data_IF_653805701494
#
_entry.id   IF_653805701494
#
_cell.length_a   1.000
_cell.length_b   1.000
_cell.length_c   1.000
_cell.angle_alpha   90.00
_cell.angle_beta   90.00
_cell.angle_gamma   90.00
#
_symmetry.space_group_name_H-M   'P 1'
#
loop_
_entity.id
_entity.type
_entity.pdbx_description
1 polymer ?
#
# COMPACT_ATOMS: atom_id res chain seq x y z
N UNK A 1 5.71 16.89 12.45
CA UNK A 1 5.48 16.36 11.24
C UNK A 1 4.05 16.28 10.28
N UNK A 2 3.61 16.39 9.06
CA UNK A 2 2.98 16.15 8.25
C UNK A 2 3.45 14.79 7.60
N UNK A 3 2.51 13.83 8.03
CA UNK A 3 2.52 12.46 6.85
C UNK A 3 1.29 12.23 6.53
N UNK A 4 1.62 12.26 5.14
CA UNK A 4 0.28 11.80 4.33
C UNK A 4 0.21 10.00 3.96
N UNK A 5 -0.63 9.56 4.00
CA UNK A 5 -1.36 8.18 4.57
C UNK A 5 -2.11 8.26 2.98
N UNK A 6 -1.51 7.18 2.18
CA UNK A 6 -1.92 7.10 0.91
C UNK A 6 -2.89 5.93 0.94
N UNK A 7 -4.16 5.36 0.81
CA UNK A 7 -4.55 4.39 0.51
C UNK A 7 -5.12 4.02 -1.15
N UNK A 8 -5.13 5.26 -1.88
CA UNK A 8 -6.27 5.82 -2.87
C UNK A 8 -6.28 4.76 -4.12
N UNK A 9 -5.31 3.65 -3.80
CA UNK A 9 -5.06 2.96 -5.17
C UNK A 9 -5.77 1.59 -4.24
N UNK A 10 -6.50 1.33 -2.92
CA UNK A 10 -6.74 0.18 -2.59
C UNK A 10 -8.14 0.27 -2.75
N UNK A 11 -8.32 -1.33 -3.40
CA UNK A 11 -9.95 -1.31 -3.95
C UNK A 11 -10.89 -2.29 -3.57
N UNK A 12 -9.92 -3.41 -3.40
CA UNK A 12 -10.52 -4.91 -2.46
C UNK A 12 -9.70 -5.75 -1.85
N UNK A 13 -10.11 -6.38 -0.81
CA UNK A 13 -9.26 -7.77 -0.29
C UNK A 13 -8.52 -7.09 0.79
N UNK A 14 -7.61 -7.78 1.36
CA UNK A 14 -6.36 -7.77 2.78
C UNK A 14 -5.73 -6.59 2.85
N UNK A 15 -5.58 -5.49 1.36
CA UNK A 15 -4.99 -4.46 1.43
C UNK A 15 -5.73 -3.15 2.23
N UNK A 16 -7.28 -3.40 2.03
CA UNK A 16 -8.23 -2.55 2.89
C UNK A 16 -8.25 -2.62 4.55
N UNK A 17 -7.85 -4.14 4.74
CA UNK A 17 -8.24 -4.19 6.20
C UNK A 17 -6.57 -3.51 6.88
N UNK A 18 -5.38 -3.90 6.35
CA UNK A 18 -4.59 -3.56 6.90
C UNK A 18 -4.37 -2.06 6.82
N UNK A 19 -4.79 -1.17 5.59
CA UNK A 19 -5.12 0.47 6.04
C UNK A 19 -6.17 0.87 7.08
N UNK A 20 -7.17 -0.09 7.20
CA UNK A 20 -7.92 0.04 8.35
C UNK A 20 -7.37 0.04 9.36
N UNK A 21 -6.62 -0.95 9.58
CA UNK A 21 -5.91 -1.24 11.52
C UNK A 21 -5.13 -0.04 11.36
N UNK A 22 -4.18 0.10 10.46
CA UNK A 22 -3.24 1.25 10.50
C UNK A 22 -3.68 3.00 10.48
N UNK A 23 -4.58 3.05 10.26
CA UNK A 23 -5.43 4.14 10.15
C UNK A 23 -6.08 4.71 11.96
N UNK A 24 -6.90 3.47 12.33
CA UNK A 24 -7.02 3.17 13.76
C UNK A 24 -5.59 3.37 14.72
N UNK A 25 -4.25 2.85 14.30
CA UNK A 25 -3.68 3.04 15.09
C UNK A 25 -2.77 4.43 15.41
N UNK A 26 -3.03 5.12 13.68
CA UNK A 26 -2.21 6.37 14.10
C UNK A 26 -3.04 7.48 15.11
N UNK A 27 -4.31 7.35 15.38
CA UNK A 27 -4.76 8.34 16.17
C UNK A 27 -3.87 8.51 17.67
N UNK A 28 -3.81 7.14 18.16
CA UNK A 28 -2.39 7.42 19.23
C UNK A 28 -1.45 8.33 19.23
N UNK A 29 -0.90 8.37 17.84
CA UNK A 29 0.34 8.99 17.54
C UNK A 29 0.52 10.61 17.48
N UNK A 30 0.05 11.14 18.48
CA UNK A 30 -0.48 12.40 18.63
C UNK A 30 0.54 13.83 18.63
N UNK A 31 1.83 13.26 18.47
CA UNK A 31 3.05 13.96 17.71
C UNK A 31 2.79 14.64 16.35
N UNK A 32 2.32 13.58 15.34
CA UNK A 32 2.40 13.54 14.44
C UNK A 32 1.25 14.22 13.92
N UNK A 33 0.85 14.98 12.43
CA UNK A 33 -0.64 15.10 11.55
C UNK A 33 -0.64 14.56 10.95
N UNK A 34 -1.66 13.99 10.24
CA UNK A 34 -1.55 12.67 9.66
C UNK A 34 -3.13 13.12 8.55
N UNK A 35 -2.19 13.02 6.67
CA UNK A 35 -3.27 13.61 5.95
C UNK A 35 -3.48 12.48 5.42
N UNK A 36 -4.95 11.56 5.22
CA UNK A 36 -5.28 10.11 5.24
C UNK A 36 -6.37 10.37 3.51
N UNK A 37 -5.33 9.83 2.76
CA UNK A 37 -6.05 10.07 1.48
C UNK A 37 -6.85 8.43 1.38
N UNK A 38 -8.28 8.77 1.76
CA UNK A 38 -9.26 7.49 0.99
C UNK A 38 -9.41 7.09 0.29
N UNK A 39 -9.45 5.93 -0.08
CA UNK A 39 -9.78 5.49 -1.40
C UNK A 39 -11.30 5.35 -1.32
N UNK A 40 -12.61 5.06 -2.40
CA UNK A 40 -13.82 5.07 -2.10
C UNK A 40 -14.06 3.66 -1.24
N UNK A 41 -13.51 2.84 -1.12
CA UNK A 41 -13.44 1.61 -0.45
C UNK A 41 -13.50 1.89 1.38
N UNK A 42 -12.83 3.19 1.24
CA UNK A 42 -12.15 3.13 2.90
C UNK A 42 -13.05 4.79 3.09
N UNK A 43 -13.89 4.93 2.52
CA UNK A 43 -14.82 6.71 2.34
C UNK A 43 -15.03 6.25 4.27
N UNK A 44 -15.77 5.03 4.29
CA UNK A 44 -16.57 4.94 5.95
C UNK A 44 -16.16 5.21 6.99
N UNK A 45 -14.43 5.20 6.64
CA UNK A 45 -13.27 6.15 7.72
C UNK A 45 -13.54 7.49 7.95
N UNK A 46 -14.01 8.37 7.33
CA UNK A 46 -14.08 9.38 7.25
C UNK A 46 -14.97 10.08 8.74
N UNK A 47 -15.58 9.80 8.48
CA UNK A 47 -16.49 10.29 9.78
C UNK A 47 -15.72 9.43 11.26
N UNK A 48 -14.96 8.49 11.24
CA UNK A 48 -14.32 8.09 12.42
C UNK A 48 -12.61 9.09 12.59
N UNK A 49 -12.60 9.36 11.34
CA UNK A 49 -11.10 10.22 10.96
C UNK A 49 -11.36 11.75 11.79
N UNK A 50 -12.45 12.78 11.55
CA UNK A 50 -12.73 13.72 11.91
C UNK A 50 -13.02 13.86 13.01
N UNK A 51 -13.25 12.64 14.09
CA UNK A 51 -12.73 12.74 15.88
C UNK A 51 -11.81 13.01 16.24
N UNK A 52 -10.60 13.47 15.33
CA UNK A 52 -9.18 13.20 16.22
C UNK A 52 -8.43 14.15 15.52
N UNK A 53 -7.87 15.74 16.05
CA UNK A 53 -7.50 16.39 15.98
C UNK A 53 -6.10 16.81 15.08
N UNK A 54 -5.52 15.33 15.14
CA UNK A 54 -4.20 14.97 14.81
C UNK A 54 -4.12 14.37 13.17
N UNK A 55 -5.87 14.41 12.93
CA UNK A 55 -5.97 13.40 11.29
C UNK A 55 -7.41 14.29 10.51
N UNK A 56 -6.70 14.29 9.11
CA UNK A 56 -7.81 15.01 8.35
C UNK A 56 -7.46 13.87 7.24
N UNK A 57 -9.05 13.80 6.81
CA UNK A 57 -9.30 12.72 5.55
C UNK A 57 -9.66 13.86 4.24
N UNK A 58 -9.56 13.01 3.09
CA UNK A 58 -9.48 13.46 1.89
C UNK A 58 -10.23 12.19 1.16
N UNK A 59 -11.06 11.95 0.56
CA UNK A 59 -11.29 11.15 -0.18
C UNK A 59 -11.06 11.29 -1.64
N UNK A 60 -10.55 10.42 -2.53
CA UNK A 60 -10.03 10.38 -3.89
C UNK A 60 -10.87 9.83 -4.58
N UNK A 61 -11.63 10.60 -5.64
CA UNK A 61 -12.03 10.83 -6.30
C UNK A 61 -12.61 10.57 -7.56
N UNK A 62 -10.88 10.09 -7.94
CA UNK A 62 -10.24 10.61 -8.97
C UNK A 62 -9.56 9.28 -9.75
N UNK A 63 -10.34 8.68 -11.13
CA UNK A 63 -9.84 7.51 -11.14
C UNK A 63 -8.25 8.08 -12.47
N UNK A 64 -7.80 6.32 -11.68
CA UNK A 64 -6.60 6.08 -12.33
C UNK A 64 -5.77 6.35 -13.59
N UNK A 65 -5.22 7.52 -14.10
CA UNK A 65 -4.95 7.64 -15.42
C UNK A 65 -3.90 6.47 -16.11
N UNK A 66 -3.43 6.84 -17.25
CA UNK A 66 -2.19 6.44 -17.77
C UNK A 66 -1.15 6.72 -17.41
N UNK A 67 -1.01 8.09 -17.48
CA UNK A 67 0.08 8.99 -17.63
C UNK A 67 0.52 9.25 -15.62
N UNK A 68 -0.02 8.15 -14.84
CA UNK A 68 0.38 7.71 -13.69
C UNK A 68 1.38 6.38 -13.57
N UNK A 69 1.02 5.76 -14.57
CA UNK A 69 1.40 4.17 -15.29
C UNK A 69 3.16 4.56 -15.42
N UNK A 70 3.40 5.31 -15.99
CA UNK A 70 4.49 5.88 -16.77
C UNK A 70 4.92 6.85 -16.37
N UNK A 71 4.92 7.55 -15.85
CA UNK A 71 5.71 8.86 -15.15
C UNK A 71 5.01 9.29 -14.09
N UNK A 72 4.15 8.57 -12.99
CA UNK A 72 4.37 8.57 -11.54
C UNK A 72 3.21 9.90 -11.36
N UNK A 73 2.51 10.50 -12.35
CA UNK A 73 2.03 12.11 -12.25
C UNK A 73 0.59 11.72 -11.51
N UNK A 74 0.10 12.36 -10.48
CA UNK A 74 -1.33 12.67 -9.70
C UNK A 74 -1.33 14.03 -9.55
N UNK A 75 -1.86 14.88 -10.27
CA UNK A 75 -2.09 16.57 -10.00
C UNK A 75 -3.02 16.07 -8.72
N UNK A 76 -4.25 15.35 -8.73
CA UNK A 76 -4.78 15.55 -7.03
C UNK A 76 -3.62 15.50 -5.75
N UNK A 77 -2.95 14.44 -6.12
CA UNK A 77 -2.01 14.20 -4.84
C UNK A 77 -1.30 14.51 -4.80
N UNK A 78 -0.44 15.07 -5.68
CA UNK A 78 0.31 16.68 -5.76
C UNK A 78 -0.23 17.64 -5.27
N UNK A 79 -1.81 18.03 -5.22
CA UNK A 79 -2.17 19.25 -4.73
C UNK A 79 -2.79 18.81 -3.14
N UNK A 80 -2.80 17.67 -2.54
CA UNK A 80 -2.81 17.08 -1.56
C UNK A 80 -1.48 17.80 -0.38
N UNK A 81 -0.32 16.88 -1.21
CA UNK A 81 0.90 17.52 -0.97
C UNK A 81 1.25 18.75 -0.71
N UNK A 82 0.78 19.71 -1.60
CA UNK A 82 1.16 20.98 -1.41
C UNK A 82 0.54 21.80 -0.56
N UNK A 83 -1.58 21.70 -0.73
CA UNK A 83 -2.15 21.91 0.68
C UNK A 83 -1.98 21.86 2.04
N UNK A 84 -1.19 20.82 2.33
CA UNK A 84 -0.80 20.55 3.92
C UNK A 84 0.65 20.36 4.03
N UNK A 85 1.38 20.92 3.14
CA UNK A 85 2.61 21.13 3.18
C UNK A 85 3.28 19.55 3.94
N UNK A 86 2.73 18.34 3.39
CA UNK A 86 3.50 17.01 3.51
C UNK A 86 4.53 17.21 3.68
N UNK A 87 5.19 16.26 4.89
CA UNK A 87 6.49 16.45 4.79
C UNK A 87 6.95 14.81 4.25
N UNK A 88 6.42 13.72 4.12
CA UNK A 88 6.44 12.72 3.86
C UNK A 88 5.41 12.07 3.20
N UNK A 89 5.17 10.71 2.46
CA UNK A 89 4.04 10.15 2.02
C UNK A 89 4.50 8.46 2.01
N UNK A 90 3.43 8.06 2.90
CA UNK A 90 3.42 6.76 3.04
C UNK A 90 1.87 6.13 1.91
N UNK A 91 2.64 5.21 1.25
CA UNK A 91 1.51 4.36 0.59
C UNK A 91 1.62 2.88 0.97
N UNK A 92 0.58 2.35 1.75
CA UNK A 92 0.03 1.38 2.34
C UNK A 92 0.36 0.29 1.56
N UNK A 93 -0.04 -0.37 0.39
CA UNK A 93 0.45 -0.78 -0.71
C UNK A 93 0.68 -0.27 -1.83
N UNK A 94 1.33 -0.74 -2.89
CA UNK A 94 2.04 -0.15 -4.05
C UNK A 94 1.67 -1.04 -5.05
N UNK A 95 1.67 -1.20 -6.45
CA UNK A 95 2.50 0.03 -6.69
C UNK A 95 1.42 1.32 -6.67
N UNK A 96 2.17 2.75 -6.64
CA UNK A 96 1.38 3.86 -6.18
C UNK A 96 0.91 4.62 -7.54
N UNK A 97 1.48 4.07 -8.77
CA UNK A 97 1.75 4.61 -10.04
C UNK A 97 1.71 6.38 -9.52
N UNK A 98 2.29 6.94 -8.76
CA UNK A 98 2.82 8.27 -8.50
C UNK A 98 3.51 8.25 -7.52
N UNK A 99 4.83 9.29 -8.01
CA UNK A 99 5.89 9.91 -7.26
C UNK A 99 5.82 11.51 -6.78
N UNK A 100 5.47 11.14 -5.45
CA UNK A 100 5.20 12.64 -4.76
C UNK A 100 6.79 13.76 -4.90
N UNK A 101 6.97 14.80 -4.74
CA UNK A 101 7.98 15.68 -4.70
C UNK A 101 8.79 15.27 -3.26
N UNK A 102 8.26 14.83 -2.36
CA UNK A 102 8.77 14.30 -1.02
C UNK A 102 9.31 13.50 -0.34
N UNK A 103 9.78 12.92 0.22
CA UNK A 103 10.29 11.25 0.63
C UNK A 103 9.16 10.51 0.65
N UNK A 104 8.87 9.65 -0.22
CA UNK A 104 8.23 8.13 -0.12
C UNK A 104 8.78 7.12 0.15
N UNK A 105 8.21 6.41 0.94
CA UNK A 105 7.93 5.15 1.83
C UNK A 105 6.56 4.23 1.18
N UNK A 106 7.00 3.20 0.24
CA UNK A 106 5.78 2.18 0.06
C UNK A 106 5.97 0.78 0.29
N UNK A 107 4.68 0.39 0.85
CA UNK A 107 4.44 -1.11 1.15
C UNK A 107 4.28 -1.85 -0.35
N UNK A 108 5.09 -3.07 -0.04
CA UNK A 108 5.01 -3.98 -1.10
C UNK A 108 4.26 -5.43 -0.59
N UNK A 109 2.66 -5.55 -0.96
CA UNK A 109 2.33 -6.71 -0.83
C UNK A 109 2.27 -7.37 -2.34
N UNK A 110 3.07 -7.78 -3.10
CA UNK A 110 2.68 -8.56 -4.39
C UNK A 110 3.46 -9.40 -4.57
N UNK A 111 3.39 -10.89 -4.06
CA UNK A 111 4.11 -12.00 -3.99
C UNK A 111 4.46 -12.82 -5.56
N UNK A 112 3.21 -12.68 -6.23
CA UNK A 112 3.47 -12.58 -7.44
C UNK A 112 4.66 -12.04 -8.19
N UNK A 113 5.19 -11.09 -8.02
CA UNK A 113 6.29 -10.47 -8.75
C UNK A 113 7.79 -10.96 -8.04
N UNK A 114 7.82 -12.05 -6.72
CA UNK A 114 8.96 -12.49 -6.78
C UNK A 114 9.21 -14.04 -6.83
N UNK A 115 8.05 -14.71 -6.78
CA UNK A 115 7.68 -16.13 -6.86
C UNK A 115 7.28 -16.57 -8.26
N UNK A 116 8.48 -16.59 -9.33
CA UNK A 116 8.03 -16.62 -10.61
C UNK A 116 7.32 -18.19 -11.05
N UNK A 117 7.50 -19.56 -9.70
CA UNK A 117 7.67 -20.33 -9.97
C UNK A 117 6.28 -20.80 -9.29
N UNK A 118 5.20 -19.80 -9.24
CA UNK A 118 4.18 -19.66 -8.47
C UNK A 118 2.96 -20.88 -8.63
N UNK A 119 2.53 -21.39 -8.63
CA UNK A 119 1.57 -22.58 -9.15
C UNK A 119 0.56 -21.75 -9.92
N UNK A 120 0.28 -20.34 -9.75
CA UNK A 120 -1.07 -19.38 -10.42
C UNK A 120 0.12 -19.34 -11.33
N UNK A 121 1.10 -19.15 -11.97
CA UNK A 121 1.40 -19.42 -13.25
C UNK A 121 1.56 -20.56 -14.22
N UNK A 122 1.73 -21.67 -13.15
CA UNK A 122 2.01 -22.97 -14.25
C UNK A 122 0.45 -23.10 -15.17
N UNK A 123 -0.58 -22.51 -14.14
CA UNK A 123 -2.02 -22.97 -14.98
C UNK A 123 -2.33 -22.67 -15.66
N UNK A 124 -1.50 -20.89 -15.95
CA UNK A 124 -1.43 -20.35 -17.29
C UNK A 124 -1.40 -21.07 -18.70
N UNK A 125 -2.17 -20.28 -19.63
CA UNK A 125 -1.94 -20.26 -21.19
C UNK A 125 -0.57 -19.72 -21.34
N UNK A 126 0.41 -19.71 -22.04
CA UNK A 126 1.55 -19.03 -22.93
C UNK A 126 1.94 -17.85 -22.80
N UNK A 127 0.58 -17.36 -23.87
CA UNK A 127 0.46 -15.71 -24.11
C UNK A 127 -0.36 -15.35 -22.92
N UNK A 128 -0.94 -15.79 -22.24
CA UNK A 128 -1.78 -15.24 -21.15
C UNK A 128 -0.53 -15.00 -19.73
N UNK A 129 0.52 -15.71 -19.87
CA UNK A 129 1.63 -16.36 -19.27
C UNK A 129 2.26 -14.68 -19.48
N UNK A 130 2.80 -14.63 -20.69
CA UNK A 130 4.21 -13.16 -21.43
C UNK A 130 3.02 -12.23 -20.76
N UNK A 131 1.83 -11.88 -21.62
CA UNK A 131 1.20 -10.71 -20.67
C UNK A 131 0.85 -10.69 -19.18
N UNK A 132 1.43 -11.59 -18.77
CA UNK A 132 1.33 -11.26 -16.57
C UNK A 132 2.65 -11.21 -16.53
N UNK A 133 3.34 -11.63 -16.97
CA UNK A 133 4.77 -11.25 -17.19
C UNK A 133 5.55 -9.29 -17.46
N UNK A 134 4.61 -9.22 -18.46
CA UNK A 134 4.71 -7.67 -19.08
C UNK A 134 4.72 -7.03 -17.57
N UNK A 135 2.92 -7.11 -17.69
CA UNK A 135 2.77 -6.22 -16.66
C UNK A 135 2.88 -6.33 -15.06
N UNK A 136 3.21 -7.26 -14.76
CA UNK A 136 4.26 -7.80 -13.64
C UNK A 136 5.28 -6.58 -13.71
N UNK A 137 6.44 -6.63 -15.08
CA UNK A 137 7.22 -6.49 -14.65
C UNK A 137 7.52 -4.33 -14.63
N UNK A 138 6.19 -4.14 -15.57
CA UNK A 138 5.69 -2.62 -15.13
C UNK A 138 5.12 -2.36 -13.73
N UNK A 139 5.06 -3.15 -12.78
CA UNK A 139 4.51 -2.70 -11.53
C UNK A 139 5.64 -2.72 -10.72
N UNK A 140 6.76 -3.68 -11.09
CA UNK A 140 7.94 -3.99 -10.72
C UNK A 140 8.85 -1.99 -11.05
N UNK A 141 9.03 -2.30 -12.11
CA UNK A 141 9.47 -0.97 -12.53
C UNK A 141 8.89 0.56 -11.80
N UNK A 142 7.68 0.08 -12.26
CA UNK A 142 7.10 1.56 -11.09
C UNK A 142 7.38 1.81 -9.28
N UNK A 143 7.27 0.45 -8.71
CA UNK A 143 7.89 0.29 -7.34
C UNK A 143 9.47 1.20 -7.58
N UNK A 144 9.95 0.50 -8.68
CA UNK A 144 11.51 1.43 -8.60
C UNK A 144 11.34 3.00 -8.71
N UNK A 145 10.71 3.55 -9.30
CA UNK A 145 10.68 4.68 -10.02
C UNK A 145 10.16 5.85 -9.25
N UNK A 146 8.73 5.21 -8.32
CA UNK A 146 7.68 6.33 -7.14
C UNK A 146 8.66 6.48 -6.01
N UNK A 147 9.03 5.22 -5.25
CA UNK A 147 9.12 5.19 -4.03
C UNK A 147 10.74 5.15 -3.85
N UNK A 148 10.90 5.54 -2.40
CA UNK A 148 12.49 5.84 -1.81
C UNK A 148 12.71 4.84 -1.08
N UNK A 149 11.49 4.35 -0.47
CA UNK A 149 12.01 3.27 0.71
C UNK A 149 10.60 2.34 0.29
N UNK A 150 11.48 0.76 0.60
CA UNK A 150 9.79 0.12 0.31
C UNK A 150 9.77 -0.35 1.54
N UNK A 151 9.04 -1.37 2.10
CA UNK A 151 8.56 -1.63 3.76
C UNK A 151 7.70 -3.43 2.79
N UNK A 152 8.49 -4.36 3.54
CA UNK A 152 7.49 -5.90 3.19
C UNK A 152 7.53 -6.31 4.57
N UNK A 153 6.26 -7.16 4.70
CA UNK A 153 6.08 -8.29 5.52
C UNK A 153 6.86 -9.16 6.28
N UNK A 154 7.87 -9.96 5.39
CA UNK A 154 8.86 -10.92 5.71
C UNK A 154 9.91 -10.44 5.20
N UNK A 155 11.18 -10.57 6.08
CA UNK A 155 12.45 -11.07 5.59
C UNK A 155 12.85 -11.88 4.30
N UNK A 156 12.30 -12.86 3.91
CA UNK A 156 11.71 -13.57 3.04
C UNK A 156 11.44 -12.70 1.90
N UNK A 157 10.43 -12.39 2.01
CA UNK A 157 10.41 -11.21 0.37
C UNK A 157 11.09 -10.08 0.25
N UNK A 158 11.79 -9.12 1.66
CA UNK A 158 12.50 -8.56 1.58
C UNK A 158 13.85 -9.36 0.52
N UNK A 159 14.48 -10.22 1.47
CA UNK A 159 15.79 -10.71 0.60
C UNK A 159 15.68 -10.80 -1.05
N UNK A 160 14.30 -11.83 -1.47
CA UNK A 160 14.04 -11.56 -2.87
C UNK A 160 14.06 -10.33 -3.68
N UNK A 161 13.31 -9.51 -2.90
CA UNK A 161 12.92 -8.12 -3.25
C UNK A 161 14.29 -7.37 -3.78
N UNK A 162 15.12 -7.52 -2.66
CA UNK A 162 16.59 -6.44 -2.52
C UNK A 162 17.23 -6.87 -4.08
N UNK A 163 17.35 -8.54 -4.41
CA UNK A 163 18.02 -8.88 -5.59
C UNK A 163 17.39 -8.75 -6.96
N UNK A 164 16.51 -8.30 -6.67
CA UNK A 164 15.35 -7.68 -8.04
C UNK A 164 15.54 -5.79 -8.36
N UNK A 165 15.84 -5.18 -7.07
CA UNK A 165 15.79 -3.46 -6.70
C UNK A 165 17.00 -3.36 -6.29
N UNK A 166 18.15 -4.11 -6.72
CA UNK A 166 19.55 -3.69 -6.15
C UNK A 166 20.18 -2.34 -5.37
N UNK A 167 19.53 -1.29 -5.73
CA UNK A 167 19.55 0.09 -5.66
C UNK A 167 18.21 0.48 -4.59
N UNK A 168 17.65 -0.05 -4.09
CA UNK A 168 16.22 0.28 -2.86
C UNK A 168 16.67 -0.14 -1.65
N UNK A 169 16.68 0.78 -0.66
CA UNK A 169 16.20 0.48 0.81
C UNK A 169 15.17 0.07 0.94
N UNK A 170 14.88 -0.94 1.68
CA UNK A 170 13.80 -2.47 1.72
C UNK A 170 13.82 -2.44 3.45
N UNK A 171 12.80 -2.50 4.43
CA UNK A 171 12.41 -2.83 5.35
C UNK A 171 11.86 -3.69 5.86
N UNK A 172 11.80 -5.13 6.50
CA UNK A 172 10.71 -5.33 7.16
C UNK A 172 9.97 -4.90 8.12
N UNK A 173 8.56 -4.58 8.06
CA UNK A 173 7.44 -4.46 9.18
C UNK A 173 6.75 -5.55 9.38
N UNK A 174 6.38 -6.45 10.20
CA UNK A 174 5.61 -7.26 10.70
C UNK A 174 4.18 -6.47 10.39
N UNK A 175 3.23 -7.21 9.59
CA UNK A 175 1.69 -7.01 10.17
C UNK A 175 1.09 -7.42 11.16
N UNK A 176 0.45 -6.52 11.99
CA UNK A 176 0.01 -6.98 13.30
C UNK A 176 -1.44 -7.65 13.17
N UNK A 177 -1.86 -8.75 13.33
CA UNK A 177 -3.51 -9.25 13.72
C UNK A 177 -4.29 -8.46 14.75
N UNK A 178 -5.76 -8.17 14.52
CA UNK A 178 -6.66 -7.76 15.45
C UNK A 178 -6.65 -8.91 16.77
N UNK A 179 -7.11 -8.70 17.90
CA UNK A 179 -6.64 -9.41 18.76
C UNK A 179 -7.84 -10.86 19.14
N UNK A 180 -8.77 -10.09 17.97
CA UNK A 180 -10.02 -10.77 17.66
C UNK A 180 -9.81 -12.45 17.32
N UNK A 181 -8.47 -12.38 16.73
CA UNK A 181 -7.92 -13.54 16.50
C UNK A 181 -7.44 -14.65 17.57
N UNK A 182 -7.26 -14.08 18.39
CA UNK A 182 -6.46 -14.73 19.92
C UNK A 182 -7.88 -15.70 20.33
N UNK A 183 -9.16 -14.68 20.64
CA UNK A 183 -10.34 -15.50 20.70
C UNK A 183 -10.33 -17.22 20.04
N UNK A 184 -9.70 -17.97 21.08
CA UNK A 184 -9.66 -19.51 20.44
C UNK A 184 -11.44 -20.11 20.88
N UNK A 185 -12.06 -19.45 21.58
CA UNK A 185 -13.69 -19.48 21.71
C UNK A 185 -14.38 -19.65 20.25
N UNK A 186 -13.85 -18.41 19.69
CA UNK A 186 -14.66 -18.28 18.32
C UNK A 186 -13.86 -19.32 17.08
N UNK A 187 -13.20 -20.15 17.02
CA UNK A 187 -12.52 -21.32 16.24
C UNK A 187 -12.73 -22.38 16.35
N UNK A 188 -13.55 -22.96 17.66
CA UNK A 188 -13.75 -24.25 17.90
C UNK A 188 -14.66 -25.31 17.40
N UNK A 189 -15.44 -24.46 16.62
CA UNK A 189 -16.29 -25.54 15.65
C UNK A 189 -15.91 -25.14 14.45
N UNK A 190 -14.66 -24.72 13.91
CA UNK A 190 -14.40 -24.99 12.82
C UNK A 190 -13.24 -26.13 12.72
N UNK A 191 -14.06 -27.73 12.67
CA UNK A 191 -13.52 -28.47 11.92
C UNK A 191 -12.34 -28.21 10.55
N UNK A 192 -11.04 -27.92 10.31
CA UNK A 192 -10.49 -27.70 9.39
C UNK A 192 -9.75 -28.91 9.09
N UNK A 193 -10.40 -29.44 7.97
CA UNK A 193 -10.39 -31.13 7.20
C UNK A 193 -9.24 -31.15 6.87
#
# INVERSE_FOLDING_TARGET
MYVLINTSNLKVGGGIQVADSLIHCLFMYRQHNFVIVLSPALSYLDVIIDGFDNCTSVIYSIQQNIQGVFWGKNIFLDNVVEKYNVDVVFTVFGPSLWRPKVKHICGFARPQLIYSNSPFFQKMNWVKRIYSKIRENMKLYNFKITSDWLITESNDVRDKLSLLLKNKQIYTVTNYYKQIFHCKEKWKDFNIK
#
